data_IF_023798870959
#
_entry.id   IF_023798870959
#
_cell.length_a   1.000
_cell.length_b   1.000
_cell.length_c   1.000
_cell.angle_alpha   90.00
_cell.angle_beta   90.00
_cell.angle_gamma   90.00
#
_symmetry.space_group_name_H-M   'P 1'
#
loop_
_entity.id
_entity.type
_entity.pdbx_description
1 polymer ?
#
# COMPACT_ATOMS: atom_id res chain seq x y z
N UNK A 1 -4.70 -17.77 19.19
CA UNK A 1 -3.70 -17.37 17.84
C UNK A 1 -2.33 -17.74 18.16
N UNK A 2 -1.13 -18.30 17.53
CA UNK A 2 0.26 -17.72 17.90
C UNK A 2 0.29 -16.87 17.65
N UNK A 3 1.29 -16.14 18.49
CA UNK A 3 1.78 -14.71 18.78
C UNK A 3 2.76 -14.68 17.26
N UNK A 4 2.69 -15.46 16.10
CA UNK A 4 2.91 -15.27 15.08
C UNK A 4 2.41 -14.79 13.65
N UNK A 5 1.35 -14.45 14.32
CA UNK A 5 0.31 -13.57 13.51
C UNK A 5 0.47 -12.53 12.84
N UNK A 6 0.83 -11.67 14.76
CA UNK A 6 2.02 -10.54 14.75
C UNK A 6 2.55 -9.76 14.50
N UNK A 7 3.61 -10.92 14.15
CA UNK A 7 5.06 -10.86 13.40
C UNK A 7 4.16 -10.03 11.86
N UNK A 8 3.74 -11.01 11.02
CA UNK A 8 3.44 -9.98 10.25
C UNK A 8 3.00 -8.35 9.94
N UNK A 9 2.50 -7.80 10.37
CA UNK A 9 1.74 -6.37 11.02
C UNK A 9 3.20 -5.53 11.62
N UNK A 10 3.67 -6.23 12.22
CA UNK A 10 4.83 -5.64 12.98
C UNK A 10 6.42 -5.64 11.87
N UNK A 11 6.32 -6.57 11.38
CA UNK A 11 7.48 -6.59 9.48
C UNK A 11 7.01 -5.31 8.47
N UNK A 12 5.52 -5.35 8.80
CA UNK A 12 5.11 -4.25 7.50
C UNK A 12 5.32 -2.23 8.07
N UNK A 13 5.11 -2.12 9.57
CA UNK A 13 5.49 -1.02 10.46
C UNK A 13 7.20 -1.36 10.10
N UNK A 14 8.22 -1.99 10.47
CA UNK A 14 9.59 -2.21 9.88
C UNK A 14 10.12 -1.37 8.80
N UNK A 15 9.16 -2.17 7.92
CA UNK A 15 9.07 -1.90 6.67
C UNK A 15 8.65 -0.49 6.21
N UNK A 16 7.90 0.09 6.68
CA UNK A 16 7.40 1.66 6.48
C UNK A 16 8.21 2.38 7.47
N UNK A 17 8.60 1.88 8.41
CA UNK A 17 9.58 3.06 8.83
C UNK A 17 11.05 3.22 8.52
N UNK A 18 11.48 2.34 7.71
CA UNK A 18 12.59 2.14 7.01
C UNK A 18 12.50 2.88 5.79
N UNK A 19 11.66 2.50 5.23
CA UNK A 19 10.92 4.02 3.94
C UNK A 19 10.87 4.91 4.41
N UNK A 20 10.23 5.45 5.41
CA UNK A 20 10.75 6.87 5.68
C UNK A 20 11.47 7.85 5.84
N UNK A 21 12.41 6.73 6.95
CA UNK A 21 14.00 7.29 6.39
C UNK A 21 14.78 7.66 5.31
N UNK A 22 14.48 6.62 4.51
CA UNK A 22 14.78 6.34 3.07
C UNK A 22 14.44 7.63 2.41
N UNK A 23 12.60 7.68 2.45
CA UNK A 23 12.56 9.11 1.90
C UNK A 23 12.71 10.77 2.58
N UNK A 24 13.03 10.23 3.41
CA UNK A 24 13.54 11.49 4.37
C UNK A 24 15.10 11.63 3.35
N UNK A 25 16.16 10.57 3.49
CA UNK A 25 17.29 10.49 3.17
C UNK A 25 17.13 11.31 1.60
N UNK A 26 16.58 10.78 1.09
CA UNK A 26 16.52 11.13 -0.68
C UNK A 26 15.93 12.73 -0.64
N UNK A 27 14.77 13.35 0.47
CA UNK A 27 14.93 14.64 -0.12
C UNK A 27 15.65 15.38 0.80
N UNK A 28 16.83 15.02 1.20
CA UNK A 28 17.96 15.83 1.99
C UNK A 28 19.19 16.18 0.71
N UNK A 29 19.24 15.16 0.01
CA UNK A 29 19.96 15.44 -0.94
C UNK A 29 20.24 16.82 -1.66
N UNK A 30 21.04 17.67 -2.52
CA UNK A 30 21.04 18.49 -3.38
C UNK A 30 20.32 18.45 -4.55
N UNK A 31 19.49 19.44 -4.51
CA UNK A 31 18.12 19.36 -5.80
C UNK A 31 18.80 20.14 -6.79
N UNK A 32 20.24 20.82 -6.34
CA UNK A 32 20.74 21.48 -7.96
C UNK A 32 20.52 22.93 -7.88
N UNK A 33 20.84 23.12 -9.03
CA UNK A 33 20.61 24.50 -9.44
C UNK A 33 19.00 25.20 -9.30
N UNK A 34 18.88 26.13 -9.08
CA UNK A 34 17.69 27.09 -9.12
C UNK A 34 16.40 26.72 -10.91
N UNK A 35 17.46 26.42 -11.99
CA UNK A 35 16.77 25.73 -13.50
C UNK A 35 16.26 24.36 -13.08
N UNK A 36 17.08 23.49 -12.18
CA UNK A 36 16.70 22.11 -12.11
C UNK A 36 15.52 21.79 -10.81
N UNK A 37 15.85 22.57 -10.29
CA UNK A 37 14.40 23.05 -9.09
C UNK A 37 12.94 23.18 -9.84
N UNK A 38 13.30 24.33 -10.99
CA UNK A 38 12.03 24.91 -11.48
C UNK A 38 11.36 23.73 -12.37
N UNK A 39 12.61 23.09 -13.36
CA UNK A 39 11.54 21.36 -14.14
C UNK A 39 11.11 20.84 -12.93
N UNK A 40 12.05 20.48 -11.98
CA UNK A 40 11.43 19.60 -11.04
C UNK A 40 10.14 19.94 -10.80
N UNK A 41 9.92 20.70 -10.32
CA UNK A 41 8.41 21.63 -9.82
C UNK A 41 7.48 21.34 -10.71
N UNK A 42 7.87 21.14 -11.94
CA UNK A 42 6.60 21.23 -12.85
C UNK A 42 6.49 19.87 -13.49
N UNK A 43 7.13 18.89 -13.21
CA UNK A 43 7.00 17.59 -13.18
C UNK A 43 6.17 17.10 -11.43
N UNK A 44 6.81 17.25 -10.58
CA UNK A 44 6.18 17.69 -9.14
C UNK A 44 4.75 17.76 -9.62
N UNK A 45 4.20 19.06 -10.10
CA UNK A 45 2.79 19.52 -10.16
C UNK A 45 2.08 18.57 -11.32
N UNK A 46 2.44 18.69 -12.29
CA UNK A 46 1.75 17.43 -13.38
C UNK A 46 1.68 16.04 -12.55
N UNK A 47 2.61 15.44 -12.01
CA UNK A 47 2.35 14.33 -11.58
C UNK A 47 1.38 14.31 -10.64
N UNK A 48 1.09 15.10 -9.85
CA UNK A 48 0.15 15.55 -8.76
C UNK A 48 -1.35 15.55 -9.43
N UNK A 49 -1.12 16.37 -10.29
CA UNK A 49 -2.68 16.59 -10.78
C UNK A 49 -3.52 14.97 -11.83
N UNK A 50 -2.43 14.70 -12.22
CA UNK A 50 -2.67 12.91 -12.86
C UNK A 50 -3.37 12.58 -11.78
N UNK A 51 -2.70 12.20 -10.24
CA UNK A 51 -3.07 11.46 -9.54
C UNK A 51 -4.24 11.93 -9.41
N UNK A 52 -4.86 13.25 -8.77
CA UNK A 52 -5.74 13.49 -8.64
C UNK A 52 -6.88 13.69 -9.57
N UNK A 53 -6.48 13.26 -10.77
CA UNK A 53 -7.71 12.82 -11.84
C UNK A 53 -7.83 11.49 -11.49
N UNK A 54 -7.04 11.21 -11.84
CA UNK A 54 -7.01 9.26 -11.82
C UNK A 54 -7.54 8.78 -10.39
N UNK A 55 -7.56 9.31 -9.47
CA UNK A 55 -8.11 8.96 -8.32
C UNK A 55 -9.56 9.61 -8.21
N UNK A 56 -9.86 10.84 -8.88
CA UNK A 56 -11.41 11.07 -8.86
C UNK A 56 -12.25 10.10 -10.06
N UNK A 57 -11.42 9.11 -10.94
CA UNK A 57 -12.01 8.15 -11.72
C UNK A 57 -12.23 7.10 -10.86
N UNK A 58 -10.92 6.56 -10.11
CA UNK A 58 -10.77 5.32 -9.74
C UNK A 58 -11.86 5.02 -8.24
N UNK A 59 -12.33 6.82 -8.13
CA UNK A 59 -12.73 6.75 -6.46
C UNK A 59 -14.40 6.06 -7.17
N UNK A 60 -15.18 6.45 -7.99
CA UNK A 60 -16.39 5.86 -8.78
C UNK A 60 -16.23 4.45 -8.68
N UNK A 61 -15.50 4.03 -9.73
CA UNK A 61 -14.80 2.40 -9.97
C UNK A 61 -14.74 1.86 -8.24
N UNK A 62 -14.47 2.04 -7.15
CA UNK A 62 -14.43 1.31 -6.00
C UNK A 62 -15.64 1.10 -5.37
N UNK A 63 -16.27 2.65 -5.20
CA UNK A 63 -17.84 2.75 -4.98
C UNK A 63 -18.47 1.25 -5.75
N UNK A 64 -18.75 1.65 -6.85
CA UNK A 64 -19.33 0.47 -7.78
C UNK A 64 -19.14 -0.98 -7.32
N UNK A 65 -17.48 -1.44 -7.31
CA UNK A 65 -17.23 -2.56 -6.91
C UNK A 65 -17.54 -2.94 -6.08
N UNK A 66 -17.01 -2.24 -4.99
CA UNK A 66 -17.67 -1.95 -3.73
C UNK A 66 -18.85 -2.53 -3.17
N UNK A 67 -20.13 -1.84 -3.96
CA UNK A 67 -21.29 -2.45 -3.95
C UNK A 67 -21.95 -3.95 -4.45
N UNK A 68 -21.06 -4.18 -5.93
CA UNK A 68 -21.23 -4.97 -6.36
C UNK A 68 -20.52 -6.31 -5.46
N UNK A 69 -19.94 -6.18 -4.79
CA UNK A 69 -18.76 -7.21 -3.72
C UNK A 69 -20.07 -7.40 -2.67
N UNK A 70 -20.18 -6.47 -1.95
CA UNK A 70 -21.67 -6.39 -0.94
C UNK A 70 -22.94 -7.28 -1.36
N UNK A 71 -23.33 -6.94 -2.74
CA UNK A 71 -24.48 -7.60 -3.36
C UNK A 71 -24.02 -8.81 -3.49
N UNK A 72 -23.25 -9.34 -3.72
CA UNK A 72 -22.49 -10.82 -4.11
C UNK A 72 -22.29 -11.99 -2.73
N UNK A 73 -21.90 -11.25 -1.63
CA UNK A 73 -21.69 -11.44 -0.43
C UNK A 73 -22.75 -11.99 0.10
N UNK A 74 -24.18 -11.61 -0.24
CA UNK A 74 -25.49 -11.70 0.21
C UNK A 74 -25.88 -12.91 -0.23
N UNK A 75 -25.60 -13.70 -1.94
CA UNK A 75 -25.93 -14.77 -2.24
C UNK A 75 -24.54 -15.44 -2.09
N UNK A 76 -23.80 -15.70 -1.35
CA UNK A 76 -23.01 -16.71 -0.91
C UNK A 76 -22.70 -16.85 0.52
N UNK A 77 -23.21 -18.47 0.98
CA UNK A 77 -23.30 -18.49 2.47
C UNK A 77 -22.16 -18.32 3.04
N UNK A 78 -20.50 -18.68 2.23
CA UNK A 78 -19.32 -18.61 2.85
C UNK A 78 -18.83 -17.33 2.99
N UNK A 79 -19.45 -16.03 2.59
CA UNK A 79 -19.22 -14.89 2.62
C UNK A 79 -19.53 -14.04 2.99
N UNK A 80 -19.04 -12.74 3.39
CA UNK A 80 -19.64 -11.66 4.44
C UNK A 80 -19.71 -9.69 3.62
N UNK A 81 -20.34 -9.55 4.03
CA UNK A 81 -20.57 -8.19 3.36
C UNK A 81 -19.29 -7.30 3.84
N UNK A 82 -18.59 -7.77 4.70
CA UNK A 82 -17.50 -7.23 5.07
C UNK A 82 -16.42 -7.46 3.96
N UNK A 83 -16.16 -8.47 2.84
CA UNK A 83 -15.63 -8.34 1.56
C UNK A 83 -15.35 -6.87 1.02
N UNK A 84 -16.61 -5.95 0.88
CA UNK A 84 -17.11 -5.01 0.64
C UNK A 84 -15.86 -3.66 1.25
N UNK A 85 -15.50 -3.63 2.75
CA UNK A 85 -15.45 -2.94 3.48
C UNK A 85 -13.73 -3.39 3.58
N UNK A 86 -13.20 -4.36 2.72
CA UNK A 86 -11.98 -5.12 3.09
C UNK A 86 -11.53 -4.98 1.82
N UNK A 87 -12.51 -4.62 0.79
CA UNK A 87 -11.88 -4.05 -0.66
C UNK A 87 -11.71 -3.04 -0.87
N UNK A 88 -12.18 -1.91 0.07
CA UNK A 88 -12.37 -0.06 0.34
C UNK A 88 -10.96 0.09 0.68
N UNK A 89 -10.62 -1.04 2.24
CA UNK A 89 -8.93 -0.79 3.03
C UNK A 89 -8.21 -1.05 1.79
N UNK A 90 -8.27 -2.32 1.32
CA UNK A 90 -7.68 -2.14 0.22
C UNK A 90 -7.12 -1.33 -0.61
N UNK A 91 -8.05 -0.89 -1.72
CA UNK A 91 -8.17 0.64 -2.63
C UNK A 91 -7.23 1.80 -1.44
N UNK A 92 -7.69 1.68 -0.07
CA UNK A 92 -7.07 2.96 0.23
C UNK A 92 -5.11 2.88 0.67
N UNK A 93 -4.98 1.53 0.61
CA UNK A 93 -3.88 0.45 1.17
C UNK A 93 -2.61 1.28 -0.45
N UNK A 94 -3.42 0.90 -1.20
CA UNK A 94 -3.06 0.47 -2.73
C UNK A 94 -2.56 2.19 -3.13
N UNK A 95 -3.73 3.08 -2.85
CA UNK A 95 -3.72 4.61 -3.69
C UNK A 95 -2.64 5.47 -2.30
N UNK A 96 -2.58 5.23 -0.89
CA UNK A 96 -1.33 5.63 -0.39
C UNK A 96 -0.16 5.11 -0.63
N UNK A 97 0.28 3.92 -1.24
CA UNK A 97 1.08 3.40 -1.60
C UNK A 97 1.72 4.26 -3.06
N UNK A 98 1.06 4.35 -4.37
CA UNK A 98 1.33 5.25 -5.62
C UNK A 98 1.61 6.66 -4.76
N UNK A 99 1.20 7.24 -3.81
CA UNK A 99 0.98 8.55 -3.91
C UNK A 99 2.81 8.92 -3.18
N UNK A 100 3.12 7.55 -2.21
CA UNK A 100 4.42 7.90 -1.60
C UNK A 100 5.00 7.89 -2.58
N UNK A 101 4.60 6.63 -3.49
CA UNK A 101 5.95 6.25 -4.54
C UNK A 101 5.96 7.76 -5.69
N UNK A 102 5.23 8.42 -5.80
CA UNK A 102 5.11 9.29 -6.80
C UNK A 102 5.86 10.61 -6.08
N UNK A 103 5.51 10.77 -4.69
CA UNK A 103 6.33 11.79 -4.61
C UNK A 103 7.95 11.75 -4.10
N UNK A 104 8.46 10.15 -3.65
CA UNK A 104 9.40 9.79 -3.94
C UNK A 104 10.40 10.08 -4.98
N UNK A 105 9.89 9.33 -6.29
CA UNK A 105 9.90 9.32 -7.64
C UNK A 105 10.50 10.62 -8.00
N UNK A 106 9.12 11.93 -7.92
CA UNK A 106 9.75 12.83 -8.52
C UNK A 106 10.67 13.76 -7.65
N UNK A 107 11.12 13.34 -6.88
CA UNK A 107 12.14 14.08 -6.10
C UNK A 107 13.73 13.19 -6.15
N UNK A 108 12.90 12.57 -6.33
CA UNK A 108 14.98 11.58 -6.85
C UNK A 108 15.59 12.17 -8.26
N UNK A 109 14.45 12.16 -8.82
CA UNK A 109 14.78 12.56 -10.35
C UNK A 109 15.88 13.65 -10.62
N UNK A 110 15.51 14.90 -9.84
CA UNK A 110 15.98 16.36 -10.00
C UNK A 110 17.74 15.78 -9.26
N UNK A 111 17.38 15.36 -8.01
CA UNK A 111 18.53 14.86 -7.24
C UNK A 111 19.70 13.85 -7.99
N UNK A 112 19.15 13.08 -8.42
CA UNK A 112 20.01 11.99 -9.24
C UNK A 112 20.90 12.71 -10.42
N UNK A 113 19.91 13.39 -11.51
CA UNK A 113 20.59 14.57 -12.20
C UNK A 113 21.83 14.96 -11.38
N UNK A 114 21.63 15.96 -10.54
CA UNK A 114 22.36 16.73 -9.94
C UNK A 114 23.45 15.69 -9.22
N UNK A 115 23.23 14.67 -8.57
CA UNK A 115 24.14 13.75 -8.29
C UNK A 115 25.61 12.95 -9.34
N UNK A 116 24.73 13.02 -10.71
CA UNK A 116 25.00 12.70 -11.83
C UNK A 116 26.83 13.35 -12.56
N UNK A 117 26.53 14.84 -12.11
CA UNK A 117 27.54 15.70 -12.37
C UNK A 117 28.52 15.82 -11.53
N UNK A 118 28.38 15.04 -10.40
CA UNK A 118 29.73 14.78 -9.54
C UNK A 118 30.25 12.93 -9.50
N UNK A 119 29.41 12.20 -9.62
CA UNK A 119 29.57 10.70 -9.68
C UNK A 119 28.68 10.14 -9.90
N UNK A 120 28.40 9.02 -11.06
CA UNK A 120 28.01 7.94 -11.28
C UNK A 120 27.22 7.10 -10.08
N UNK A 121 27.82 6.95 -9.22
CA UNK A 121 27.92 5.89 -8.16
C UNK A 121 26.88 6.81 -7.09
N UNK A 122 27.44 8.27 -7.13
CA UNK A 122 26.15 8.73 -5.93
C UNK A 122 25.32 8.78 -6.67
N UNK A 123 25.15 8.95 -8.13
CA UNK A 123 23.27 9.36 -8.31
C UNK A 123 22.64 7.81 -8.56
N UNK A 124 23.73 6.43 -9.00
CA UNK A 124 22.72 5.36 -8.47
C UNK A 124 22.19 5.25 -7.48
N UNK A 125 23.70 5.41 -6.39
CA UNK A 125 23.04 5.82 -4.96
C UNK A 125 21.79 6.22 -4.79
N UNK A 126 21.59 7.41 -5.05
CA UNK A 126 20.30 8.55 -5.24
C UNK A 126 18.91 7.63 -5.88
N UNK A 127 19.45 7.14 -7.16
CA UNK A 127 18.19 6.73 -7.92
C UNK A 127 17.47 5.31 -7.01
N UNK A 128 18.37 4.46 -6.96
CA UNK A 128 18.00 3.37 -6.08
C UNK A 128 17.74 3.95 -4.82
N UNK A 129 17.90 4.27 -4.17
CA UNK A 129 17.32 4.84 -2.73
C UNK A 129 15.77 5.09 -2.94
N UNK A 130 15.76 5.79 -4.22
CA UNK A 130 13.96 6.57 -4.42
C UNK A 130 13.79 5.19 -5.09
N UNK A 131 13.76 4.49 -5.85
CA UNK A 131 13.18 3.25 -6.01
C UNK A 131 12.97 1.86 -4.66
N UNK A 132 13.82 1.57 -3.69
CA UNK A 132 13.42 1.37 -3.03
C UNK A 132 12.51 1.82 -1.48
N UNK A 133 12.36 3.00 -1.80
CA UNK A 133 10.96 3.90 -0.81
C UNK A 133 10.13 3.39 -1.45
N UNK A 134 10.34 3.16 -3.20
CA UNK A 134 8.49 2.60 -3.68
C UNK A 134 8.57 1.29 -3.15
N UNK A 135 9.20 0.78 -3.49
CA UNK A 135 9.29 -1.13 -3.31
C UNK A 135 8.87 -1.39 -1.77
N UNK A 136 9.54 -0.84 -0.46
CA UNK A 136 9.64 -0.88 0.38
C UNK A 136 8.26 -0.85 1.00
N UNK A 137 7.85 0.71 0.88
CA UNK A 137 6.45 1.54 0.94
C UNK A 137 5.41 0.07 0.48
N UNK A 138 5.46 -0.33 -0.76
CA UNK A 138 4.36 -1.06 -1.35
C UNK A 138 4.08 -2.14 -0.21
N UNK A 139 5.36 -2.74 -0.47
CA UNK A 139 5.20 -4.13 0.48
C UNK A 139 5.18 -4.01 1.84
N UNK A 140 5.48 -2.85 2.35
CA UNK A 140 5.18 -2.96 3.98
C UNK A 140 3.92 -2.69 4.26
N UNK A 141 3.36 -2.06 3.03
CA UNK A 141 1.46 -1.37 3.25
C UNK A 141 0.61 -2.57 3.24
N UNK A 142 0.91 -3.36 2.12
CA UNK A 142 0.79 -4.46 1.67
C UNK A 142 0.34 -5.50 2.95
N UNK A 143 1.69 -5.42 3.78
CA UNK A 143 1.81 -6.81 4.74
C UNK A 143 1.26 -6.43 6.26
N UNK A 144 1.28 -5.16 6.43
CA UNK A 144 0.47 -4.21 7.20
C UNK A 144 -0.74 -4.38 7.01
N UNK A 145 -1.41 -3.91 6.37
CA UNK A 145 -2.78 -4.32 5.83
C UNK A 145 -3.78 -5.40 5.80
N UNK A 146 -2.91 -6.36 4.85
CA UNK A 146 -3.30 -7.35 5.09
C UNK A 146 -3.51 -8.39 6.26
N UNK A 147 -2.01 -8.54 6.94
CA UNK A 147 -1.82 -9.02 8.44
C UNK A 147 -2.63 -8.15 9.11
N UNK A 148 -3.06 -7.10 9.23
CA UNK A 148 -3.70 -6.54 10.35
C UNK A 148 -5.22 -6.75 10.00
N UNK A 149 -5.56 -6.86 8.65
CA UNK A 149 -7.13 -7.36 8.44
C UNK A 149 -7.31 -8.58 8.78
N UNK A 150 -6.06 -9.43 8.41
CA UNK A 150 -6.58 -10.95 8.48
C UNK A 150 -6.55 -11.27 9.91
N UNK A 151 -5.86 -10.78 11.38
CA UNK A 151 -6.13 -10.63 13.15
C UNK A 151 -7.39 -10.18 13.08
N UNK A 152 -7.95 -8.90 12.57
CA UNK A 152 -9.24 -8.51 12.84
C UNK A 152 -10.61 -9.48 12.40
N UNK A 153 -10.58 -9.95 11.21
CA UNK A 153 -11.38 -11.29 10.51
C UNK A 153 -11.24 -12.32 11.26
N UNK A 154 -10.09 -12.60 11.63
CA UNK A 154 -10.14 -14.02 13.00
C UNK A 154 -10.36 -13.90 13.73
N UNK A 155 -10.37 -13.03 14.92
CA UNK A 155 -10.84 -12.27 15.93
C UNK A 155 -12.43 -12.47 15.83
N UNK A 156 -12.97 -11.97 14.51
CA UNK A 156 -14.61 -11.80 14.36
C UNK A 156 -15.00 -12.68 14.03
N UNK A 157 -14.46 -14.01 13.44
CA UNK A 157 -15.11 -14.46 12.56
C UNK A 157 -14.91 -16.40 13.01
N UNK A 158 -13.54 -16.35 13.63
CA UNK A 158 -12.71 -17.54 14.14
C UNK A 158 -12.61 -17.70 15.97
N UNK A 159 -12.25 -16.63 16.36
CA UNK A 159 -12.48 -16.72 17.65
C UNK A 159 -13.35 -17.53 18.13
N UNK A 160 -13.04 -18.16 19.46
CA UNK A 160 -13.71 -18.80 20.22
C UNK A 160 -14.54 -19.98 19.14
N UNK A 161 -13.96 -20.69 18.29
CA UNK A 161 -14.36 -21.63 18.00
C UNK A 161 -13.12 -22.85 18.12
N UNK A 162 -12.90 -23.91 18.38
CA UNK A 162 -12.49 -24.94 18.84
C UNK A 162 -11.96 -25.86 17.74
N UNK A 163 -10.63 -25.87 17.02
CA UNK A 163 -9.55 -25.81 16.03
C UNK A 163 -9.78 -27.39 15.77
N UNK A 164 -10.15 -27.92 14.83
CA UNK A 164 -10.24 -29.09 14.30
C UNK A 164 -12.05 -29.50 14.18
N UNK A 165 -12.84 -28.57 14.02
CA UNK A 165 -14.19 -28.65 14.19
C UNK A 165 -14.44 -28.30 12.65
N UNK A 166 -15.75 -28.98 12.08
CA UNK A 166 -16.02 -28.16 11.03
C UNK A 166 -16.41 -27.09 10.78
N UNK A 167 -17.11 -26.05 11.68
CA UNK A 167 -16.71 -24.96 12.15
C UNK A 167 -16.44 -23.77 12.32
N UNK A 168 -15.02 -24.60 12.76
CA UNK A 168 -13.24 -23.73 12.64
C UNK A 168 -12.96 -23.87 11.18
N UNK A 169 -13.58 -24.79 10.57
CA UNK A 169 -12.88 -24.75 9.09
C UNK A 169 -14.19 -23.87 8.42
N UNK A 170 -15.35 -23.66 8.06
CA UNK A 170 -15.96 -22.93 7.79
C UNK A 170 -16.08 -21.38 8.24
N UNK A 171 -15.98 -20.94 9.43
CA UNK A 171 -15.58 -19.95 9.60
C UNK A 171 -14.29 -19.23 9.23
N UNK A 172 -13.15 -19.76 9.02
CA UNK A 172 -11.82 -19.71 8.30
C UNK A 172 -11.95 -19.58 7.03
N UNK A 173 -12.78 -20.34 6.26
CA UNK A 173 -12.99 -19.83 4.88
C UNK A 173 -13.68 -18.53 4.75
N UNK A 174 -15.31 -18.43 5.49
CA UNK A 174 -15.11 -17.02 5.25
C UNK A 174 -14.40 -15.84 6.02
N UNK A 175 -13.16 -16.40 6.70
CA UNK A 175 -12.25 -15.03 6.75
C UNK A 175 -11.15 -14.80 6.11
N UNK A 176 -11.21 -15.86 5.56
CA UNK A 176 -10.22 -15.82 3.90
C UNK A 176 -10.50 -15.26 2.60
N UNK A 177 -11.83 -15.90 2.59
CA UNK A 177 -12.86 -15.21 1.69
C UNK A 177 -13.09 -13.39 1.49
N UNK A 178 -13.53 -13.09 2.79
CA UNK A 178 -13.29 -11.80 3.42
C UNK A 178 -11.63 -10.99 3.08
N UNK A 179 -10.96 -11.55 3.30
CA UNK A 179 -9.69 -11.29 2.96
C UNK A 179 -9.33 -10.51 1.77
N UNK A 180 -10.25 -12.01 0.65
CA UNK A 180 -9.53 -11.40 -0.47
C UNK A 180 -10.22 -10.21 -0.94
N UNK A 181 -10.87 -9.76 -0.46
CA UNK A 181 -11.90 -8.19 -0.51
C UNK A 181 -10.61 -7.19 -0.97
N UNK A 182 -10.03 -7.35 0.03
CA UNK A 182 -8.52 -6.59 0.15
C UNK A 182 -7.42 -7.09 -0.95
N UNK A 183 -7.04 -8.08 -1.58
CA UNK A 183 -6.12 -8.32 -2.66
C UNK A 183 -6.86 -7.48 -3.89
N UNK A 184 -8.22 -7.39 -4.03
CA UNK A 184 -8.96 -7.42 -5.36
C UNK A 184 -8.87 -5.69 -5.06
N UNK A 185 -9.08 -5.15 -4.04
CA UNK A 185 -9.13 -3.47 -4.13
C UNK A 185 -7.82 -3.15 -4.03
N UNK A 186 -6.35 -3.59 -3.47
CA UNK A 186 -5.07 -3.50 -3.17
C UNK A 186 -4.47 -3.53 -4.81
#
# INVERSE_FOLDING_TARGET
MDKLFYVAPAMGILGLLYTLVKFKWVSKQDPGSDRMKEISNYIAEGAMAFLRAEWRILGVFVVIVAFLLGLMAISNPSSHWAIALAFIFGAVFSATAGYIGMRVATKANVRTAQAAKTSLSKALSVSFTGGSVMGLGVAGLAVLGLGSLFIILYTKFVSGIDAGTKEYTEAMVKAIEVLTGFSLGA
#
